data_IF_658633299074
#
_entry.id   IF_658633299074
#
_cell.length_a   1.000
_cell.length_b   1.000
_cell.length_c   1.000
_cell.angle_alpha   90.00
_cell.angle_beta   90.00
_cell.angle_gamma   90.00
#
_symmetry.space_group_name_H-M   'P 1'
#
loop_
_entity.id
_entity.type
_entity.pdbx_description
1 polymer ?
#
# COMPACT_ATOMS: atom_id res chain seq x y z
N UNK A 1 -20.28 -22.82 0.98
CA UNK A 1 -20.34 -21.55 0.70
C UNK A 1 -19.13 -20.90 1.37
N UNK A 2 -18.85 -19.78 0.08
CA UNK A 2 -17.66 -19.50 0.79
C UNK A 2 -17.66 -18.15 1.63
N UNK A 3 -16.63 -18.70 2.96
CA UNK A 3 -16.50 -17.59 3.98
C UNK A 3 -16.32 -16.49 4.04
N UNK A 4 -16.27 -15.53 2.74
CA UNK A 4 -15.83 -14.45 2.55
C UNK A 4 -14.74 -14.52 3.16
N UNK A 5 -13.71 -15.14 2.85
CA UNK A 5 -12.50 -15.44 2.82
C UNK A 5 -12.25 -15.58 1.48
N UNK A 6 -11.09 -14.36 0.99
CA UNK A 6 -10.29 -14.35 -0.59
C UNK A 6 -8.85 -14.19 -0.51
N UNK A 7 -8.34 -14.22 -1.95
CA UNK A 7 -6.93 -13.86 -1.61
C UNK A 7 -6.97 -12.52 -1.39
N UNK A 8 -7.91 -11.43 -1.52
CA UNK A 8 -7.71 -9.86 -0.94
C UNK A 8 -7.77 -9.86 0.24
N UNK A 9 -8.47 -11.14 0.76
CA UNK A 9 -8.60 -10.56 2.68
C UNK A 9 -7.31 -10.53 2.83
N UNK A 10 -6.10 -11.56 2.68
CA UNK A 10 -4.92 -11.54 3.05
C UNK A 10 -4.10 -10.06 2.68
N UNK A 11 -4.61 -9.45 1.39
CA UNK A 11 -3.62 -8.41 1.16
C UNK A 11 -4.17 -7.22 2.15
N UNK A 12 -5.23 -7.15 2.58
CA UNK A 12 -6.04 -6.10 3.22
C UNK A 12 -5.53 -6.31 4.68
N UNK A 13 -5.09 -7.45 5.24
CA UNK A 13 -4.76 -7.65 6.48
C UNK A 13 -3.14 -7.55 6.65
N UNK A 14 -2.64 -7.90 5.92
CA UNK A 14 -1.10 -7.12 5.93
C UNK A 14 -1.23 -5.47 5.67
N UNK A 15 -1.84 -5.24 4.43
CA UNK A 15 -2.11 -3.59 4.92
C UNK A 15 -1.99 -3.02 6.11
N UNK A 16 -3.40 -3.29 6.70
CA UNK A 16 -3.95 -2.44 8.28
C UNK A 16 -2.40 -3.06 8.98
N UNK A 17 -1.74 -3.70 8.82
CA UNK A 17 -0.31 -3.93 9.79
C UNK A 17 0.50 -2.82 9.54
N UNK A 18 0.49 -1.97 8.68
CA UNK A 18 1.51 -1.38 8.00
C UNK A 18 1.40 0.05 9.18
N UNK A 19 2.15 0.37 9.94
CA UNK A 19 2.52 1.25 10.74
C UNK A 19 2.15 2.89 9.78
N UNK A 20 1.48 3.87 10.96
CA UNK A 20 1.42 5.59 10.23
C UNK A 20 3.05 6.08 10.43
N UNK A 21 3.60 6.51 8.98
CA UNK A 21 4.60 6.94 8.43
C UNK A 21 5.35 5.73 7.86
N UNK A 22 4.68 4.88 7.61
CA UNK A 22 5.51 3.87 7.21
C UNK A 22 4.97 3.36 5.87
N UNK A 23 5.11 2.54 4.58
CA UNK A 23 4.99 2.43 3.44
C UNK A 23 5.47 0.31 2.98
N UNK A 24 4.63 0.00 1.80
CA UNK A 24 5.47 -0.97 1.20
C UNK A 24 4.77 -0.83 -0.08
N UNK A 25 5.43 -1.46 -0.55
CA UNK A 25 5.28 -1.49 -2.38
C UNK A 25 4.43 -2.73 -2.60
N UNK A 26 4.17 -2.63 -3.75
CA UNK A 26 2.65 -3.81 -3.95
C UNK A 26 3.55 -5.40 -4.26
N UNK A 27 4.99 -5.16 -4.64
CA UNK A 27 5.54 -6.33 -4.58
C UNK A 27 5.78 -7.39 -3.34
N UNK A 28 6.09 -5.86 -2.31
CA UNK A 28 6.44 -6.62 -0.97
C UNK A 28 5.46 -6.96 -0.52
N UNK A 29 4.22 -6.75 -0.44
CA UNK A 29 3.16 -7.26 -0.35
C UNK A 29 2.59 -8.92 -0.93
N UNK A 30 2.84 -8.59 -2.25
CA UNK A 30 2.67 -10.20 -3.09
C UNK A 30 3.73 -11.26 -2.63
N UNK A 31 4.92 -10.96 -2.27
CA UNK A 31 5.75 -11.69 -1.42
C UNK A 31 4.97 -12.45 -0.19
N UNK A 32 4.16 -11.64 0.83
CA UNK A 32 3.87 -12.14 2.05
C UNK A 32 2.85 -12.79 2.03
N UNK A 33 2.38 -13.31 0.37
CA UNK A 33 0.69 -13.76 0.47
C UNK A 33 1.09 -15.19 0.82
N UNK A 34 0.03 -16.12 1.44
CA UNK A 34 0.27 -17.55 1.38
C UNK A 34 -0.33 -18.13 0.27
N UNK A 35 -1.06 -17.35 -0.97
CA UNK A 35 -1.13 -17.67 -2.34
C UNK A 35 -0.64 -16.85 -3.43
N UNK A 36 0.76 -17.39 -4.17
CA UNK A 36 0.99 -16.30 -5.32
C UNK A 36 0.22 -15.39 -5.90
N UNK A 37 0.25 -14.10 -5.70
CA UNK A 37 -0.46 -13.34 -6.64
C UNK A 37 0.44 -12.12 -7.00
N UNK A 38 0.37 -11.72 -8.34
CA UNK A 38 1.12 -10.88 -8.56
C UNK A 38 1.26 -8.87 -8.37
N UNK A 39 2.20 -8.64 -8.18
CA UNK A 39 1.72 -7.13 -7.67
C UNK A 39 0.92 -5.97 -8.25
N UNK A 40 0.57 -6.72 -9.63
CA UNK A 40 -0.28 -6.24 -10.22
C UNK A 40 -2.14 -6.39 -9.47
N UNK A 41 -1.86 -7.85 -9.43
CA UNK A 41 -3.20 -7.86 -8.21
C UNK A 41 -3.47 -6.98 -7.20
N UNK A 42 -2.24 -7.45 -6.80
CA UNK A 42 -2.59 -6.47 -5.41
C UNK A 42 -2.65 -4.99 -5.67
N UNK A 43 -2.57 -4.58 -6.41
CA UNK A 43 -2.94 -3.11 -6.96
C UNK A 43 -4.03 -2.74 -7.18
N UNK A 44 -4.67 -3.98 -7.76
CA UNK A 44 -6.55 -4.26 -7.94
C UNK A 44 -7.16 -4.52 -6.96
N UNK A 45 -6.76 -4.87 -5.77
CA UNK A 45 -7.33 -5.66 -4.37
C UNK A 45 -7.39 -3.76 -3.38
N UNK A 46 -5.98 -3.20 -3.79
CA UNK A 46 -5.77 -2.09 -2.73
C UNK A 46 -6.77 -0.71 -3.60
N UNK A 47 -7.22 -0.99 -4.90
CA UNK A 47 -8.02 0.50 -5.35
C UNK A 47 -9.38 -0.07 -5.10
N UNK A 48 -9.77 -1.08 -5.12
CA UNK A 48 -11.11 -1.95 -4.13
C UNK A 48 -10.87 -1.82 -3.03
N UNK A 49 -10.46 -1.72 -1.40
CA UNK A 49 -10.06 -1.98 -0.35
C UNK A 49 -11.33 -1.00 0.01
N UNK A 50 -11.91 -1.66 1.51
CA UNK A 50 -13.07 -0.93 2.26
C UNK A 50 -12.14 -0.11 2.85
N UNK A 51 -13.18 1.04 3.61
CA UNK A 51 -12.57 2.58 4.01
C UNK A 51 -11.78 2.21 4.84
N UNK A 52 -11.43 1.32 5.71
CA UNK A 52 -10.31 0.95 6.69
C UNK A 52 -9.19 0.49 6.87
N UNK A 53 -9.18 0.21 5.81
CA UNK A 53 -7.51 -0.52 5.02
C UNK A 53 -6.77 0.82 4.67
N UNK A 54 -5.65 1.39 5.24
CA UNK A 54 -4.80 2.30 4.94
C UNK A 54 -4.19 2.02 3.62
N UNK A 55 -4.96 2.22 2.74
CA UNK A 55 -4.53 2.12 1.30
C UNK A 55 -3.14 2.88 0.82
N UNK A 56 -3.58 3.94 1.62
CA UNK A 56 -2.09 5.16 0.93
C UNK A 56 -0.82 4.75 1.76
N UNK A 57 -0.83 3.94 2.76
CA UNK A 57 0.75 3.41 2.77
C UNK A 57 1.03 2.47 1.70
N UNK A 58 0.01 2.59 0.76
CA UNK A 58 1.03 1.20 -0.31
C UNK A 58 1.08 2.02 -1.67
N UNK A 59 2.63 1.87 -2.33
CA UNK A 59 3.16 2.84 -2.84
C UNK A 59 3.71 1.59 -3.98
N UNK A 60 4.10 2.43 -5.58
CA UNK A 60 4.95 1.36 -6.24
C UNK A 60 5.95 1.19 -5.80
N UNK A 61 6.87 0.21 -6.53
CA UNK A 61 8.55 -0.35 -5.91
C UNK A 61 9.23 1.10 -6.31
N UNK A 62 8.63 2.14 -6.73
CA UNK A 62 9.50 3.56 -6.91
C UNK A 62 9.49 4.94 -5.66
N UNK A 63 8.38 4.15 -5.01
CA UNK A 63 7.94 5.20 -3.85
C UNK A 63 6.75 5.85 -4.11
N UNK A 64 6.50 6.04 -5.42
CA UNK A 64 5.62 6.98 -6.41
C UNK A 64 3.93 6.47 -5.65
N UNK A 65 3.20 7.45 -5.10
CA UNK A 65 1.67 7.27 -4.99
C UNK A 65 1.09 7.30 -6.25
N UNK A 66 0.88 5.52 -6.70
CA UNK A 66 0.67 5.84 -8.16
C UNK A 66 -1.15 5.90 -8.10
N UNK A 67 -2.14 5.87 -7.02
CA UNK A 67 -3.43 6.41 -7.45
C UNK A 67 -3.59 7.73 -7.38
N UNK A 68 -2.43 8.73 -7.19
CA UNK A 68 -2.51 9.93 -7.53
C UNK A 68 -3.06 9.97 -8.93
N UNK A 69 -2.30 9.22 -10.00
CA UNK A 69 -2.62 9.16 -11.13
C UNK A 69 -3.13 9.16 -11.93
N UNK A 70 -4.43 8.26 -10.93
CA UNK A 70 -5.68 7.39 -11.60
C UNK A 70 -6.50 8.69 -12.53
N UNK A 71 -6.92 8.48 -13.16
CA UNK A 71 -8.34 9.10 -13.33
C UNK A 71 -9.27 9.18 -12.58
N UNK A 72 -9.63 10.63 -12.28
CA UNK A 72 -11.20 10.53 -11.18
C UNK A 72 -10.52 10.55 -10.12
N UNK A 73 -9.01 10.51 -9.58
CA UNK A 73 -8.82 10.51 -8.41
C UNK A 73 -8.53 11.88 -7.99
N UNK A 74 -8.37 12.12 -7.15
CA UNK A 74 -8.47 13.85 -6.23
C UNK A 74 -6.55 13.53 -6.04
N UNK A 75 -6.10 14.88 -7.11
CA UNK A 75 -5.00 14.75 -7.28
C UNK A 75 -4.33 15.42 -5.73
N UNK A 76 -3.06 14.61 -5.42
CA UNK A 76 -2.38 14.61 -4.10
C UNK A 76 -2.62 13.94 -2.93
N UNK A 77 -3.82 12.84 -3.06
CA UNK A 77 -4.47 12.81 -1.83
C UNK A 77 -3.72 11.44 -0.99
N UNK A 78 -2.95 10.79 -2.14
CA UNK A 78 -2.18 9.73 -1.19
C UNK A 78 -0.93 10.73 -0.33
N UNK A 79 -0.43 11.16 -1.29
CA UNK A 79 0.72 12.55 -0.70
C UNK A 79 0.28 12.88 0.50
N UNK A 80 -0.80 13.48 0.44
CA UNK A 80 -1.24 14.24 1.80
C UNK A 80 -1.35 13.68 3.20
N UNK A 81 -2.22 12.28 2.44
CA UNK A 81 -2.24 11.58 3.61
C UNK A 81 -1.04 10.91 4.11
N UNK A 82 0.05 10.43 3.43
CA UNK A 82 1.47 10.07 4.09
C UNK A 82 2.07 11.46 4.64
N UNK A 83 2.18 12.31 4.27
CA UNK A 83 2.81 13.52 4.61
C UNK A 83 2.34 13.76 5.99
N UNK A 84 0.91 13.87 6.58
CA UNK A 84 0.42 14.24 7.42
C UNK A 84 0.93 12.92 9.03
N UNK A 85 1.23 11.69 7.87
CA UNK A 85 1.70 10.74 9.25
C UNK A 85 3.22 10.92 9.01
N UNK A 86 3.83 11.78 8.50
CA UNK A 86 4.96 11.93 8.86
C UNK A 86 6.46 11.77 8.09
N UNK A 87 5.62 10.94 6.48
CA UNK A 87 6.55 10.83 5.27
C UNK A 87 7.08 11.66 4.63
N UNK A 88 8.14 11.48 4.49
CA UNK A 88 8.88 12.49 3.70
C UNK A 88 9.00 12.11 1.90
N UNK A 89 9.18 13.00 1.48
CA UNK A 89 8.74 12.83 -0.09
C UNK A 89 10.13 13.38 -0.48
N UNK A 90 11.50 12.82 -1.22
CA UNK A 90 12.25 13.52 -2.13
C UNK A 90 12.21 13.31 -3.61
N UNK A 91 12.27 14.18 -4.27
CA UNK A 91 12.03 14.18 -5.75
C UNK A 91 10.85 13.72 -6.08
N UNK A 92 9.18 13.78 -5.56
CA UNK A 92 8.33 13.18 -5.66
C UNK A 92 8.09 11.84 -5.10
N UNK A 93 8.86 11.32 -4.89
CA UNK A 93 9.18 9.73 -3.91
C UNK A 93 9.31 9.72 -2.92
N UNK A 94 8.60 8.62 -2.23
CA UNK A 94 8.64 8.65 -0.62
C UNK A 94 10.20 7.53 -0.83
N UNK A 95 11.04 8.61 0.55
CA UNK A 95 12.43 7.81 0.66
C UNK A 95 11.98 6.43 1.27
N UNK A 96 12.00 5.69 0.34
CA UNK A 96 12.17 4.31 0.80
C UNK A 96 12.89 3.78 2.36
N UNK A 97 14.19 4.36 1.85
CA UNK A 97 15.43 3.72 3.00
C UNK A 97 15.14 4.19 4.46
N UNK A 98 13.98 5.08 4.35
CA UNK A 98 13.42 5.93 5.58
C UNK A 98 12.21 5.13 6.05
N UNK A 99 11.58 4.57 4.83
CA UNK A 99 9.71 4.85 4.91
C UNK A 99 8.90 3.56 5.42
N UNK A 100 10.14 2.43 4.28
CA UNK A 100 10.04 1.07 3.75
C UNK A 100 9.64 0.49 5.26
N UNK A 101 8.62 -0.48 5.17
CA UNK A 101 8.32 -1.09 6.62
C UNK A 101 8.30 -2.60 5.59
N UNK A 102 9.05 -4.05 6.44
CA UNK A 102 8.99 -4.94 6.88
C UNK A 102 8.59 -5.82 7.83
N UNK A 103 7.25 -6.42 7.70
CA UNK A 103 6.75 -7.08 8.41
C UNK A 103 8.06 -7.68 9.41
N UNK A 104 8.97 -8.76 8.79
CA UNK A 104 9.49 -9.20 9.64
C UNK A 104 11.18 -8.10 10.00
N UNK A 105 11.02 -6.88 10.34
CA UNK A 105 12.50 -6.31 10.50
C UNK A 105 11.29 -5.22 12.06
N UNK A 106 12.05 -6.02 13.09
CA UNK A 106 11.42 -5.60 14.53
C UNK A 106 11.93 -4.00 14.70
#
# INVERSE_FOLDING_TARGET
>A
MASGYSAWSEIYEITRQIPAGKVMNYGAIAKLLTRPLSARAVGWAIADCPDDVPWHRVVNVRGVCSTDNVEGAEVGRQRRRLEAEGVVFVDGRVDMEVHAWNPDDD
#
